data_IF_335650097964
#
_entry.id   IF_335650097964
#
_cell.length_a   1.000
_cell.length_b   1.000
_cell.length_c   1.000
_cell.angle_alpha   90.00
_cell.angle_beta   90.00
_cell.angle_gamma   90.00
#
_symmetry.space_group_name_H-M   'P 1'
#
loop_
_entity.id
_entity.type
_entity.pdbx_description
1 polymer ?
#
# COMPACT_ATOMS: atom_id res chain seq x y z
N UNK A 1 -24.59 20.96 9.43
CA UNK A 1 -23.41 20.99 8.62
C UNK A 1 -23.55 21.69 7.54
N UNK A 2 -22.65 22.44 6.78
CA UNK A 2 -22.60 22.72 5.13
C UNK A 2 -22.29 21.67 4.52
N UNK A 3 -23.36 22.19 3.05
CA UNK A 3 -22.57 21.03 2.24
C UNK A 3 -21.14 20.78 1.63
N UNK A 4 -21.01 22.31 1.67
CA UNK A 4 -19.35 22.51 1.20
C UNK A 4 -18.58 21.97 1.87
N UNK A 5 -19.09 21.69 3.45
CA UNK A 5 -17.58 21.23 3.89
C UNK A 5 -17.80 19.36 3.99
N UNK A 6 -18.66 19.11 3.56
CA UNK A 6 -18.96 17.70 2.87
C UNK A 6 -18.41 17.32 2.00
N UNK A 7 -18.25 17.85 0.90
CA UNK A 7 -17.62 17.83 -0.20
C UNK A 7 -16.21 18.28 0.11
N UNK A 8 -15.94 19.22 0.90
CA UNK A 8 -14.19 19.35 1.00
C UNK A 8 -14.12 18.12 1.94
N UNK A 9 -14.81 17.31 2.62
CA UNK A 9 -14.09 15.92 3.30
C UNK A 9 -14.36 14.75 2.19
N UNK A 10 -14.42 14.45 1.38
CA UNK A 10 -14.38 13.57 0.01
C UNK A 10 -13.62 13.88 -0.86
N UNK A 11 -13.46 15.55 -0.58
CA UNK A 11 -11.99 15.41 -1.45
C UNK A 11 -10.71 14.98 -1.13
N UNK A 12 -10.46 15.89 0.44
CA UNK A 12 -9.66 15.22 1.06
C UNK A 12 -9.36 13.70 0.90
N UNK A 13 -10.47 12.94 1.23
CA UNK A 13 -10.34 11.46 1.47
C UNK A 13 -9.98 10.59 0.05
N UNK A 14 -10.22 11.64 -1.60
CA UNK A 14 -10.00 11.07 -2.47
C UNK A 14 -8.61 11.38 -2.85
N UNK A 15 -8.13 12.73 -2.38
CA UNK A 15 -6.53 13.47 -2.63
C UNK A 15 -5.61 12.31 -1.83
N UNK A 16 -5.90 12.27 -0.50
CA UNK A 16 -4.67 11.16 0.00
C UNK A 16 -5.12 9.45 -0.18
N UNK A 17 -6.13 9.54 -0.73
CA UNK A 17 -6.04 8.19 -0.95
C UNK A 17 -5.42 7.79 -3.26
N UNK A 18 -5.96 8.92 -3.87
CA UNK A 18 -4.41 9.09 -4.78
C UNK A 18 -3.76 9.43 -4.60
N UNK A 19 -2.99 9.92 -3.53
CA UNK A 19 -1.52 10.25 -3.44
C UNK A 19 -0.97 8.70 -3.19
N UNK A 20 -1.62 8.06 -1.72
CA UNK A 20 -1.01 6.48 -1.88
C UNK A 20 -0.90 5.72 -2.76
N UNK A 21 -1.76 5.60 -3.76
CA UNK A 21 -2.00 4.92 -5.00
C UNK A 21 -0.55 5.14 -6.06
N UNK A 22 -0.36 6.46 -5.82
CA UNK A 22 0.47 6.94 -6.71
C UNK A 22 2.03 6.94 -6.39
N UNK A 23 1.79 7.20 -5.15
CA UNK A 23 3.26 6.33 -4.23
C UNK A 23 3.56 5.29 -4.29
N UNK A 24 2.40 4.06 -4.19
CA UNK A 24 2.58 2.68 -4.06
C UNK A 24 3.05 2.69 -5.91
N UNK A 25 2.86 3.03 -6.33
CA UNK A 25 2.92 2.44 -7.83
C UNK A 25 4.44 3.35 -8.48
N UNK A 26 4.84 4.52 -7.76
CA UNK A 26 6.40 4.93 -7.85
C UNK A 26 7.14 4.04 -7.07
N UNK A 27 7.13 3.41 -6.28
CA UNK A 27 7.64 2.49 -5.39
C UNK A 27 8.12 1.46 -5.80
N UNK A 28 6.95 0.82 -6.45
CA UNK A 28 7.00 -0.62 -7.27
C UNK A 28 7.92 -0.38 -8.31
N UNK A 29 7.58 0.60 -9.55
CA UNK A 29 8.43 1.18 -10.57
C UNK A 29 9.83 1.19 -10.22
N UNK A 30 10.20 1.20 -8.77
CA UNK A 30 12.07 1.54 -8.64
C UNK A 30 12.75 0.44 -9.05
N UNK A 31 13.76 0.50 -9.11
CA UNK A 31 14.46 -0.43 -9.66
C UNK A 31 14.83 -1.06 -8.00
N UNK A 32 15.02 -2.89 -8.11
CA UNK A 32 15.22 -3.47 -6.64
C UNK A 32 16.62 -2.93 -6.15
N UNK A 33 17.74 -2.11 -6.67
CA UNK A 33 18.96 -1.42 -5.57
C UNK A 33 18.52 -0.10 -4.64
N UNK A 34 17.71 0.42 -5.65
CA UNK A 34 17.04 1.66 -4.63
C UNK A 34 16.10 1.42 -3.91
N UNK A 35 15.40 0.70 -4.12
CA UNK A 35 14.39 -0.11 -3.40
C UNK A 35 14.77 -1.14 -1.82
N UNK A 36 15.94 -1.72 -2.30
CA UNK A 36 17.07 -2.33 -1.14
C UNK A 36 17.45 -1.33 -0.02
N UNK A 37 18.02 0.01 -0.56
CA UNK A 37 18.70 1.20 0.22
C UNK A 37 17.63 1.61 0.84
N UNK A 38 16.31 1.83 0.46
CA UNK A 38 15.54 2.27 1.06
C UNK A 38 14.11 1.83 1.99
N UNK A 39 15.25 0.47 2.09
CA UNK A 39 14.04 -1.27 3.11
C UNK A 39 12.96 -1.19 2.31
N UNK A 40 12.13 -1.45 1.55
CA UNK A 40 10.90 -1.26 0.47
C UNK A 40 11.14 -2.58 -0.37
N UNK A 41 10.46 -3.11 -0.52
CA UNK A 41 9.42 -3.95 0.52
C UNK A 41 9.89 -5.11 1.13
N UNK A 42 11.46 -5.67 1.09
CA UNK A 42 11.78 -7.08 1.82
C UNK A 42 10.93 -7.42 2.68
N UNK A 43 10.38 -6.28 3.80
CA UNK A 43 9.55 -7.06 4.74
C UNK A 43 8.30 -7.73 4.66
N UNK A 44 7.81 -6.91 3.13
CA UNK A 44 6.52 -7.47 2.89
C UNK A 44 6.50 -9.02 2.48
N UNK A 45 7.43 -9.57 1.56
CA UNK A 45 7.82 -10.79 0.72
C UNK A 45 8.19 -12.16 2.22
N UNK A 46 9.12 -11.66 3.21
CA UNK A 46 9.18 -12.46 4.70
C UNK A 46 7.48 -12.96 5.03
N UNK A 47 6.76 -11.71 5.24
CA UNK A 47 5.62 -11.89 6.08
C UNK A 47 4.56 -12.25 4.81
N UNK A 48 4.83 -12.35 3.57
CA UNK A 48 3.42 -13.05 2.19
C UNK A 48 4.15 -14.69 2.53
N UNK A 49 5.35 -14.73 2.39
CA UNK A 49 5.99 -16.08 2.65
C UNK A 49 5.24 -16.85 3.54
N UNK A 50 4.77 -16.00 5.22
CA UNK A 50 4.30 -16.80 6.58
C UNK A 50 2.79 -16.39 6.24
N UNK A 51 2.10 -15.82 5.57
CA UNK A 51 0.67 -15.87 5.27
C UNK A 51 0.26 -16.88 4.21
N UNK A 52 1.07 -17.64 3.28
CA UNK A 52 0.63 -18.39 2.66
C UNK A 52 1.20 -19.57 3.03
N UNK A 53 1.95 -19.74 4.09
CA UNK A 53 2.46 -20.74 4.47
C UNK A 53 1.12 -21.27 5.77
N UNK A 54 0.63 -20.34 6.45
CA UNK A 54 -0.18 -20.28 7.35
C UNK A 54 -2.04 -20.59 6.82
N UNK A 55 -2.22 -19.87 5.42
CA UNK A 55 -3.31 -20.11 4.84
C UNK A 55 -3.33 -20.95 3.75
N UNK A 56 -2.26 -22.01 3.48
CA UNK A 56 -2.16 -23.56 2.75
C UNK A 56 -2.15 -24.50 3.84
N UNK A 57 -2.19 -24.20 5.52
CA UNK A 57 -2.51 -25.26 6.21
C UNK A 57 -3.69 -25.50 6.08
N UNK A 58 -4.95 -24.99 5.96
CA UNK A 58 -6.29 -24.90 6.30
C UNK A 58 -6.97 -25.34 4.92
N UNK A 59 -6.60 -26.29 4.14
CA UNK A 59 -7.18 -27.27 3.37
C UNK A 59 -6.77 -28.61 3.83
N UNK A 60 -7.64 -29.68 4.69
CA UNK A 60 -7.91 -30.75 4.75
C UNK A 60 -9.18 -31.13 5.46
#
# INVERSE_FOLDING_TARGET
>A
MSILSSIGRIANRYATARARYRSERILLSLPDELRKDIGFPEILDTRSSRYTATFSSKVI
#
